data_IF_590670087561
#
_entry.id   IF_590670087561
#
_cell.length_a   1.000
_cell.length_b   1.000
_cell.length_c   1.000
_cell.angle_alpha   90.00
_cell.angle_beta   90.00
_cell.angle_gamma   90.00
#
_symmetry.space_group_name_H-M   'P 1'
#
loop_
_entity.id
_entity.type
_entity.pdbx_description
1 polymer ?
#
# COMPACT_ATOMS: atom_id res chain seq x y z
N UNK A 1 -53.70 12.69 -15.69
CA UNK A 1 -53.10 13.38 -15.28
C UNK A 1 -51.55 12.29 -15.71
N UNK A 2 -50.54 12.73 -16.50
CA UNK A 2 -49.52 12.17 -17.30
C UNK A 2 -48.18 12.46 -16.10
N UNK A 3 -48.09 11.51 -15.79
CA UNK A 3 -47.04 11.54 -15.20
C UNK A 3 -45.40 11.43 -15.65
N UNK A 4 -44.85 13.27 -15.59
CA UNK A 4 -43.37 12.76 -16.53
C UNK A 4 -42.90 11.68 -15.35
N UNK A 5 -42.36 11.29 -16.14
CA UNK A 5 -40.96 10.38 -15.55
C UNK A 5 -39.60 11.58 -16.39
N UNK A 6 -39.06 12.43 -15.22
CA UNK A 6 -37.72 13.32 -15.53
C UNK A 6 -36.72 11.70 -15.33
N UNK A 7 -36.61 11.67 -16.60
CA UNK A 7 -35.17 11.25 -17.35
C UNK A 7 -34.27 11.87 -16.46
N UNK A 8 -33.90 11.24 -14.89
CA UNK A 8 -32.37 12.16 -14.46
C UNK A 8 -31.10 11.48 -15.90
N UNK A 9 -30.54 12.50 -16.30
CA UNK A 9 -29.65 11.92 -17.45
C UNK A 9 -28.27 11.28 -16.25
N UNK A 10 -28.31 10.12 -15.92
CA UNK A 10 -27.33 9.89 -15.29
C UNK A 10 -26.00 10.12 -16.26
N UNK A 11 -25.65 11.39 -15.82
CA UNK A 11 -24.23 11.74 -16.88
C UNK A 11 -23.25 10.70 -16.16
N UNK A 12 -22.13 9.95 -17.22
CA UNK A 12 -21.56 8.72 -17.06
C UNK A 12 -20.17 10.14 -16.05
N UNK A 13 -19.82 9.31 -14.76
CA UNK A 13 -19.94 10.49 -14.19
C UNK A 13 -17.62 10.00 -14.33
N UNK A 14 -17.26 10.94 -15.11
CA UNK A 14 -16.01 10.99 -15.46
C UNK A 14 -15.24 11.07 -14.49
N UNK A 15 -14.13 10.41 -14.29
CA UNK A 15 -12.65 10.16 -13.10
C UNK A 15 -11.81 11.20 -13.92
N UNK A 16 -11.53 12.06 -13.33
CA UNK A 16 -10.13 13.03 -14.34
C UNK A 16 -8.84 12.63 -13.20
N UNK A 17 -7.29 13.13 -13.74
CA UNK A 17 -6.34 12.29 -13.71
C UNK A 17 -5.69 13.78 -13.83
N UNK A 18 -4.92 14.42 -12.74
CA UNK A 18 -3.99 15.55 -12.17
C UNK A 18 -2.65 15.24 -12.31
N UNK A 19 -1.70 15.59 -12.78
CA UNK A 19 -0.43 15.26 -12.51
C UNK A 19 0.25 16.63 -11.37
N UNK A 20 1.03 16.14 -10.14
CA UNK A 20 1.57 17.19 -9.80
C UNK A 20 2.76 16.78 -8.85
N UNK A 21 4.15 17.42 -8.93
CA UNK A 21 5.36 17.29 -8.79
C UNK A 21 5.11 17.92 -6.91
N UNK A 22 5.35 16.91 -6.61
CA UNK A 22 5.02 16.90 -4.82
C UNK A 22 6.81 17.03 -3.95
N UNK A 23 7.55 16.60 -4.55
CA UNK A 23 9.22 16.48 -4.11
C UNK A 23 10.03 16.11 -5.55
N UNK A 24 11.46 17.04 -5.22
CA UNK A 24 12.47 17.14 -5.47
C UNK A 24 13.66 16.12 -4.43
N UNK A 25 13.66 15.24 -4.88
CA UNK A 25 15.02 14.79 -3.58
C UNK A 25 15.82 14.10 -4.64
N UNK A 26 17.73 14.87 -4.42
CA UNK A 26 18.83 14.03 -4.97
C UNK A 26 18.66 14.18 -6.33
N UNK A 27 18.12 15.14 -6.96
CA UNK A 27 17.94 15.75 -7.81
C UNK A 27 17.07 14.87 -8.78
N UNK A 28 16.16 14.01 -8.64
CA UNK A 28 14.99 13.17 -9.10
C UNK A 28 13.54 14.22 -8.87
N UNK A 29 12.89 14.90 -10.31
CA UNK A 29 11.36 14.99 -9.85
C UNK A 29 10.63 13.56 -9.65
N UNK A 30 9.76 14.03 -7.83
CA UNK A 30 8.62 12.84 -8.01
C UNK A 30 7.49 13.73 -8.00
N UNK A 31 6.54 12.97 -8.81
CA UNK A 31 4.96 13.13 -9.51
C UNK A 31 4.19 12.38 -9.15
N UNK A 32 3.34 12.82 -8.34
CA UNK A 32 2.17 12.07 -8.11
C UNK A 32 0.83 12.56 -8.92
N UNK A 33 -0.18 11.46 -9.38
CA UNK A 33 -1.44 11.56 -10.15
C UNK A 33 -2.61 11.48 -9.61
N UNK A 34 -3.58 12.98 -9.05
CA UNK A 34 -4.67 12.65 -8.41
C UNK A 34 -5.89 12.16 -9.51
N UNK A 35 -6.55 11.34 -8.81
CA UNK A 35 -7.36 10.57 -9.67
C UNK A 35 -8.59 11.30 -8.56
N UNK A 36 -9.95 11.81 -9.28
CA UNK A 36 -10.73 12.08 -8.76
C UNK A 36 -12.32 12.23 -9.50
N UNK A 37 -13.30 12.31 -9.42
CA UNK A 37 -14.42 12.85 -10.26
C UNK A 37 -14.35 14.28 -10.19
N UNK A 38 -14.95 14.56 -11.23
CA UNK A 38 -15.40 15.73 -11.89
C UNK A 38 -16.71 15.60 -11.74
N UNK A 39 -16.93 16.09 -10.34
CA UNK A 39 -17.71 16.74 -9.77
C UNK A 39 -18.09 17.65 -8.29
N UNK A 40 -19.07 18.36 -8.33
CA UNK A 40 -18.82 19.62 -6.88
C UNK A 40 -18.85 18.72 -5.79
N UNK A 41 -18.28 17.96 -5.14
CA UNK A 41 -18.83 17.74 -4.17
C UNK A 41 -18.47 18.77 -2.95
N UNK A 42 -19.58 18.82 -1.92
CA UNK A 42 -19.79 20.11 -1.07
C UNK A 42 -19.15 19.62 0.18
N UNK A 43 -18.81 18.18 0.60
CA UNK A 43 -17.70 18.13 1.72
C UNK A 43 -16.63 17.17 1.41
N UNK A 44 -15.38 17.64 2.22
CA UNK A 44 -13.67 17.03 1.68
C UNK A 44 -14.27 15.32 1.82
N UNK A 45 -13.32 14.97 0.79
CA UNK A 45 -13.28 13.47 0.72
C UNK A 45 -12.14 12.40 1.14
N UNK A 46 -12.28 11.52 1.60
CA UNK A 46 -11.27 10.16 1.87
C UNK A 46 -10.09 10.77 0.53
N UNK A 47 -8.90 10.34 1.06
CA UNK A 47 -7.91 9.92 -0.22
C UNK A 47 -6.74 8.81 -0.07
N UNK A 48 -6.61 8.39 -0.49
CA UNK A 48 -5.78 7.59 -0.65
C UNK A 48 -4.64 7.54 -1.36
N UNK A 49 -3.53 7.33 -0.87
CA UNK A 49 -1.92 7.99 -1.12
C UNK A 49 -1.62 6.17 -1.58
N UNK A 50 -1.23 5.88 -2.80
CA UNK A 50 -1.23 4.58 -3.59
C UNK A 50 0.43 4.56 -4.00
N UNK A 51 1.07 4.25 -3.47
CA UNK A 51 2.37 3.05 -4.33
C UNK A 51 2.45 1.53 -4.55
N UNK A 52 2.99 1.69 -5.77
CA UNK A 52 3.16 0.94 -7.24
C UNK A 52 4.04 -0.49 -6.65
N UNK A 53 4.00 -1.51 -6.74
CA UNK A 53 4.85 -2.56 -6.95
C UNK A 53 5.77 -2.51 -7.94
N UNK A 54 6.67 -3.47 -7.52
CA UNK A 54 8.20 -3.55 -8.50
C UNK A 54 9.23 -4.12 -7.76
N UNK A 55 9.18 -4.39 -6.80
CA UNK A 55 10.38 -4.90 -5.70
C UNK A 55 11.63 -3.90 -5.45
N UNK A 56 11.28 -2.40 -5.75
CA UNK A 56 12.63 -1.22 -5.45
C UNK A 56 12.72 -1.11 -6.64
N UNK A 57 12.99 -2.09 -7.56
CA UNK A 57 13.34 -1.78 -9.04
C UNK A 57 13.38 -1.01 -10.15
N UNK A 58 11.84 -1.53 -10.26
CA UNK A 58 10.94 -0.64 -11.23
C UNK A 58 9.54 -0.55 -10.91
N UNK A 59 9.06 0.03 -11.79
CA UNK A 59 7.15 0.37 -11.79
C UNK A 59 7.02 1.86 -12.16
N UNK A 60 5.77 1.89 -12.04
CA UNK A 60 5.58 3.63 -12.17
C UNK A 60 4.14 3.93 -11.47
N UNK A 61 3.80 4.80 -11.50
CA UNK A 61 2.48 5.10 -10.62
C UNK A 61 1.24 5.41 -11.80
N UNK A 62 1.59 5.58 -12.80
CA UNK A 62 0.22 5.29 -13.57
C UNK A 62 0.48 4.02 -14.50
N UNK A 63 0.71 3.01 -14.15
CA UNK A 63 0.81 2.13 -15.06
C UNK A 63 -0.71 1.39 -15.04
N UNK A 64 -1.07 0.98 -16.26
CA UNK A 64 -2.64 0.82 -16.49
C UNK A 64 -2.96 -0.33 -15.83
N UNK A 65 -2.00 -1.60 -15.28
CA UNK A 65 -2.84 -2.43 -14.10
C UNK A 65 -3.47 -1.92 -13.50
N UNK A 66 -3.13 -0.47 -13.20
CA UNK A 66 -4.07 -0.12 -11.80
C UNK A 66 -5.05 1.04 -11.98
N UNK A 67 -5.31 1.36 -13.20
CA UNK A 67 -6.31 2.07 -13.95
C UNK A 67 -7.47 1.83 -13.02
N UNK A 68 -7.88 0.73 -13.04
CA UNK A 68 -8.82 -0.04 -12.57
C UNK A 68 -9.20 0.31 -11.13
N UNK A 69 -8.58 0.18 -10.62
CA UNK A 69 -8.55 0.64 -8.79
C UNK A 69 -8.46 1.73 -8.73
N UNK A 70 -8.19 2.71 -9.62
CA UNK A 70 -8.25 3.89 -9.13
C UNK A 70 -9.24 4.55 -9.43
N UNK A 71 -9.70 4.35 -10.88
CA UNK A 71 -11.11 4.42 -11.35
C UNK A 71 -12.20 4.04 -10.27
N UNK A 72 -12.21 3.15 -9.70
CA UNK A 72 -13.28 1.99 -8.74
C UNK A 72 -13.67 3.58 -7.85
N UNK A 73 -12.01 3.72 -7.02
CA UNK A 73 -12.22 4.40 -5.40
C UNK A 73 -12.49 5.58 -5.71
N UNK A 74 -11.95 6.36 -6.75
CA UNK A 74 -12.42 7.45 -7.96
C UNK A 74 -14.44 7.77 -7.37
N UNK A 75 -14.68 6.93 -8.54
CA UNK A 75 -16.16 6.95 -8.54
C UNK A 75 -17.02 6.56 -7.19
N UNK A 76 -16.66 6.01 -6.05
CA UNK A 76 -16.80 5.94 -4.97
C UNK A 76 -16.53 7.09 -3.98
N UNK A 77 -16.29 8.38 -4.35
CA UNK A 77 -15.82 9.22 -3.41
C UNK A 77 -14.57 9.45 -3.18
N UNK A 78 -13.64 8.17 -3.46
CA UNK A 78 -12.42 8.36 -3.00
C UNK A 78 -11.16 9.60 -3.86
N UNK A 79 -10.48 10.23 -3.28
CA UNK A 79 -9.74 10.82 -3.84
C UNK A 79 -8.47 9.88 -3.76
N UNK A 80 -7.69 9.14 -5.41
CA UNK A 80 -6.44 8.74 -5.21
C UNK A 80 -5.34 9.43 -5.38
N UNK A 81 -4.18 9.54 -5.18
CA UNK A 81 -3.41 10.02 -4.97
C UNK A 81 -1.82 9.05 -5.25
N UNK A 82 -1.63 8.46 -6.94
CA UNK A 82 -0.85 7.47 -6.95
C UNK A 82 0.76 8.36 -7.25
N UNK A 83 1.72 7.84 -6.46
CA UNK A 83 3.21 8.49 -6.18
C UNK A 83 4.12 8.05 -7.11
N UNK A 84 4.96 8.58 -7.57
CA UNK A 84 6.13 8.20 -7.54
C UNK A 84 6.79 8.09 -6.62
N UNK A 85 7.98 6.92 -6.21
CA UNK A 85 8.58 6.85 -5.14
C UNK A 85 10.22 6.47 -5.80
N UNK A 86 11.11 7.01 -4.80
CA UNK A 86 12.78 6.27 -5.24
C UNK A 86 12.94 4.62 -5.67
N UNK A 87 13.15 4.25 -6.51
CA UNK A 87 13.74 2.63 -6.62
C UNK A 87 15.30 2.95 -5.91
N UNK A 88 15.34 2.37 -4.93
CA UNK A 88 16.78 2.45 -4.23
C UNK A 88 17.10 0.95 -4.61
N UNK A 89 16.64 0.36 -5.11
CA UNK A 89 17.56 -1.18 -6.01
C UNK A 89 16.88 -1.15 -7.13
N UNK A 90 17.15 0.22 -8.17
CA UNK A 90 17.13 0.31 -9.43
C UNK A 90 18.90 -0.55 -9.82
N UNK A 91 19.34 0.39 -9.32
CA UNK A 91 20.93 -0.13 -8.96
C UNK A 91 21.71 -1.15 -8.05
N UNK A 92 21.38 -2.28 -7.66
CA UNK A 92 21.61 -2.53 -6.28
C UNK A 92 23.46 -3.03 -6.61
N UNK A 93 23.79 -3.23 -5.40
CA UNK A 93 25.96 -3.28 -5.44
C UNK A 93 25.54 -4.37 -5.76
N UNK A 94 26.50 -4.10 -6.99
CA UNK A 94 27.03 -5.65 -7.76
C UNK A 94 27.89 -6.55 -7.27
N UNK A 95 28.62 -5.95 -5.94
CA UNK A 95 29.74 -6.96 -4.95
C UNK A 95 29.00 -6.53 -3.47
N UNK A 96 29.69 -7.77 -2.94
CA UNK A 96 29.03 -7.47 -1.62
C UNK A 96 28.36 -8.63 -0.91
N UNK A 97 28.37 -9.02 -0.06
CA UNK A 97 28.15 -10.28 0.99
C UNK A 97 26.50 -10.10 1.15
N UNK A 98 25.77 -10.68 2.24
CA UNK A 98 24.60 -10.67 2.64
C UNK A 98 24.34 -9.19 3.09
N UNK A 99 25.27 -9.01 3.94
CA UNK A 99 25.02 -7.17 4.86
C UNK A 99 25.05 -6.21 3.63
N UNK A 100 25.56 -6.47 2.84
CA UNK A 100 25.85 -5.23 1.66
C UNK A 100 23.97 -5.19 1.29
N UNK A 101 23.55 -6.47 0.98
CA UNK A 101 22.01 -7.05 0.40
C UNK A 101 20.93 -6.10 1.19
N UNK A 102 21.26 -6.86 2.68
CA UNK A 102 20.08 -6.35 3.64
C UNK A 102 20.66 -4.72 3.72
N UNK A 103 21.31 -4.06 3.70
CA UNK A 103 21.23 -2.53 3.62
C UNK A 103 21.03 -1.86 2.62
N UNK A 104 21.20 -2.33 1.49
CA UNK A 104 20.77 -1.74 0.25
C UNK A 104 19.05 -1.93 0.16
N UNK A 105 18.69 -3.19 1.06
CA UNK A 105 17.01 -3.38 1.26
C UNK A 105 16.61 -2.32 1.95
N UNK A 106 17.71 -2.09 3.24
CA UNK A 106 16.71 -1.06 4.01
C UNK A 106 16.75 0.50 3.84
N UNK A 107 17.75 0.68 2.90
CA UNK A 107 17.76 1.68 2.63
C UNK A 107 16.91 2.00 1.29
N UNK A 108 16.46 1.26 0.67
CA UNK A 108 15.04 1.16 -0.80
C UNK A 108 13.88 1.34 0.07
N UNK A 109 13.85 0.20 1.48
CA UNK A 109 12.73 0.54 1.82
C UNK A 109 12.37 2.21 2.98
N UNK A 110 13.43 2.95 2.88
CA UNK A 110 13.61 4.04 4.16
C UNK A 110 13.46 5.26 3.04
N UNK A 111 13.95 5.45 1.74
CA UNK A 111 13.91 6.05 0.86
C UNK A 111 12.61 6.08 0.03
N UNK A 112 11.96 5.14 -0.06
CA UNK A 112 10.52 4.85 -0.26
C UNK A 112 9.59 5.52 0.59
N UNK A 113 9.72 5.18 2.28
CA UNK A 113 8.90 5.47 3.11
C UNK A 113 9.19 7.37 3.35
N UNK A 114 10.24 7.80 3.17
CA UNK A 114 10.68 9.20 2.85
C UNK A 114 9.74 9.62 1.72
N UNK A 115 9.28 9.31 0.71
CA UNK A 115 8.73 10.10 -0.90
C UNK A 115 7.16 9.73 -0.17
N UNK A 116 6.78 8.48 0.56
CA UNK A 116 4.96 8.48 0.81
C UNK A 116 5.17 9.77 1.53
N UNK A 117 5.85 9.88 2.93
CA UNK A 117 6.01 11.00 3.91
C UNK A 117 5.55 12.44 3.28
N UNK A 118 6.23 12.68 2.11
CA UNK A 118 6.42 14.14 1.04
C UNK A 118 5.30 13.90 0.38
N UNK A 119 4.77 13.11 0.06
CA UNK A 119 3.64 13.03 -0.83
C UNK A 119 2.10 12.91 0.46
N UNK A 120 2.46 12.56 1.48
CA UNK A 120 1.31 12.47 2.30
C UNK A 120 1.63 14.36 2.77
N UNK A 121 2.62 15.13 3.08
CA UNK A 121 2.98 16.47 3.39
C UNK A 121 2.80 17.50 2.05
N UNK A 122 2.10 16.88 1.27
CA UNK A 122 1.87 17.65 -0.43
C UNK A 122 -0.07 17.25 -0.43
N UNK A 123 -0.34 16.38 0.27
CA UNK A 123 -1.61 16.06 -0.09
C UNK A 123 -2.60 16.70 0.83
N UNK A 124 -1.44 16.97 2.15
CA UNK A 124 -2.17 17.97 3.42
C UNK A 124 -2.40 19.11 2.91
N UNK A 125 -0.99 19.90 2.60
CA UNK A 125 -1.28 21.18 2.33
C UNK A 125 -1.73 21.57 1.04
N UNK A 126 -1.82 20.89 0.46
CA UNK A 126 -2.91 21.11 -0.79
C UNK A 126 -4.74 20.26 -0.54
N UNK A 127 -5.00 19.87 0.70
CA UNK A 127 -6.00 19.08 1.25
C UNK A 127 -7.26 19.97 0.61
N UNK A 128 -7.51 21.46 1.37
CA UNK A 128 -8.61 22.33 0.43
C UNK A 128 -8.65 22.32 -0.89
N UNK A 129 -7.46 22.64 -1.31
CA UNK A 129 -7.57 23.28 -3.28
C UNK A 129 -7.96 21.42 -3.69
N UNK A 130 -8.01 20.26 -3.11
CA UNK A 130 -8.16 19.15 -3.74
C UNK A 130 -9.52 18.25 -2.70
N UNK A 131 -10.38 19.16 -2.36
CA UNK A 131 -11.53 18.68 -1.31
C UNK A 131 -11.04 17.59 -1.03
N UNK A 132 -10.00 17.17 0.13
CA UNK A 132 -9.13 16.17 0.59
C UNK A 132 -9.66 16.30 2.35
N UNK A 133 -9.89 15.47 3.13
CA UNK A 133 -10.35 15.88 4.45
C UNK A 133 -8.88 15.03 5.31
N UNK A 134 -7.78 16.02 5.88
CA UNK A 134 -6.83 15.33 6.19
C UNK A 134 -6.73 14.47 7.02
N UNK A 135 -8.31 14.39 7.86
CA UNK A 135 -8.30 13.75 8.76
C UNK A 135 -8.66 12.12 7.99
N UNK A 136 -8.84 11.82 6.95
CA UNK A 136 -9.12 10.26 5.79
C UNK A 136 -8.19 10.04 4.89
N UNK A 137 -6.58 10.48 5.44
CA UNK A 137 -5.76 9.76 4.52
C UNK A 137 -5.74 8.81 4.94
N UNK A 138 -5.55 7.86 3.83
CA UNK A 138 -5.06 6.44 3.86
C UNK A 138 -3.97 6.20 2.52
N UNK A 139 -2.74 4.84 3.26
CA UNK A 139 -1.94 4.48 2.50
C UNK A 139 -2.82 3.42 1.84
N UNK A 140 -2.22 2.83 0.35
CA UNK A 140 -2.71 1.61 0.05
C UNK A 140 -1.24 1.13 -0.82
N UNK A 141 -1.08 -0.12 -0.94
CA UNK A 141 0.70 -0.28 -1.83
C UNK A 141 -0.16 -1.87 -2.71
N UNK A 142 1.15 -2.17 -3.56
CA UNK A 142 1.27 -3.65 -3.99
C UNK A 142 2.83 -3.84 -3.70
N UNK A 143 2.80 -4.73 -3.17
CA UNK A 143 4.25 -5.69 -3.51
C UNK A 143 5.16 -4.56 -2.18
N UNK A 144 6.11 -3.99 -3.22
CA UNK A 144 7.61 -3.31 -2.63
C UNK A 144 6.43 -2.32 -1.98
N UNK A 145 5.46 -1.69 -3.08
CA UNK A 145 4.58 -0.75 -2.00
C UNK A 145 3.79 -0.60 -1.04
N UNK A 146 3.22 -2.11 -0.47
CA UNK A 146 2.76 -2.21 0.23
C UNK A 146 3.71 -2.60 1.64
N UNK A 147 4.93 -2.84 1.00
CA UNK A 147 5.98 -2.99 2.16
C UNK A 147 6.56 -1.73 2.56
N UNK A 148 6.55 -0.13 2.01
CA UNK A 148 6.80 0.76 2.20
C UNK A 148 5.71 1.99 2.83
N UNK A 149 3.91 1.70 1.90
CA UNK A 149 3.19 1.79 3.34
C UNK A 149 2.76 0.76 4.55
N UNK A 150 3.35 -0.26 4.58
CA UNK A 150 3.00 -0.62 6.20
C UNK A 150 4.40 -0.24 6.89
N UNK A 151 5.36 -0.38 6.40
CA UNK A 151 6.65 0.44 6.91
C UNK A 151 6.50 1.83 7.44
N UNK A 152 5.74 2.73 7.07
CA UNK A 152 5.60 3.99 7.01
C UNK A 152 4.42 4.23 8.18
N UNK A 153 3.72 3.03 7.89
CA UNK A 153 2.66 3.07 8.98
C UNK A 153 3.59 2.90 10.56
N UNK A 154 4.27 1.57 10.50
CA UNK A 154 5.13 1.03 11.51
C UNK A 154 5.94 2.49 11.96
N UNK A 155 6.36 2.75 10.94
CA UNK A 155 7.57 4.40 11.88
C UNK A 155 7.15 4.99 12.21
N UNK A 156 5.72 5.49 11.86
CA UNK A 156 5.06 6.86 12.46
C UNK A 156 4.28 6.09 14.52
N UNK A 157 4.02 5.08 13.65
CA UNK A 157 3.66 4.59 15.43
C UNK A 157 4.69 4.39 16.21
N UNK A 158 6.00 3.87 15.84
CA UNK A 158 6.78 4.40 16.68
C UNK A 158 8.08 4.88 17.10
N UNK A 159 7.40 6.37 16.69
CA UNK A 159 8.27 7.56 16.55
C UNK A 159 9.62 7.56 15.95
N UNK A 160 9.99 6.58 14.93
CA UNK A 160 10.72 7.08 13.99
C UNK A 160 11.38 8.15 13.42
N UNK A 161 12.52 8.37 13.64
CA UNK A 161 13.26 9.86 13.22
C UNK A 161 12.29 10.36 12.07
N UNK A 162 12.42 9.67 10.91
CA UNK A 162 11.99 9.81 9.27
C UNK A 162 10.68 10.24 9.54
N UNK A 163 9.80 9.65 10.57
CA UNK A 163 8.16 9.99 10.85
C UNK A 163 8.40 11.43 11.36
N UNK A 164 8.89 12.23 11.98
CA UNK A 164 9.15 13.47 11.94
C UNK A 164 9.18 14.44 10.70
N UNK A 165 8.72 14.10 9.66
CA UNK A 165 8.50 15.32 8.71
C UNK A 165 6.63 15.14 8.72
N UNK A 166 5.92 14.39 9.00
CA UNK A 166 5.28 14.79 9.34
C UNK A 166 4.16 15.36 10.93
N UNK A 167 3.09 15.94 10.58
CA UNK A 167 2.50 16.93 11.87
C UNK A 167 2.38 15.91 12.98
N UNK A 168 2.85 16.31 14.22
CA UNK A 168 2.69 15.68 15.41
C UNK A 168 1.55 14.99 15.95
N UNK A 169 0.43 15.39 15.29
CA UNK A 169 -1.07 14.94 15.64
C UNK A 169 -1.39 14.12 14.46
N UNK A 170 -0.39 14.13 13.23
CA UNK A 170 -1.29 13.21 12.02
C UNK A 170 -1.24 11.81 12.56
N UNK A 171 -2.19 11.14 11.75
CA UNK A 171 -2.72 9.84 11.45
C UNK A 171 -3.35 9.32 10.32
N UNK A 172 -2.56 8.11 10.03
CA UNK A 172 -3.43 7.78 8.53
C UNK A 172 -4.59 6.86 9.69
N UNK A 173 -6.07 7.18 8.15
CA UNK A 173 -7.03 6.48 8.43
C UNK A 173 -6.86 5.39 8.18
N UNK A 174 -5.99 4.28 7.37
CA UNK A 174 -5.90 3.25 7.26
C UNK A 174 -4.63 3.32 6.24
N UNK A 175 -4.55 1.67 6.68
CA UNK A 175 -3.69 1.08 5.13
C UNK A 175 -4.33 -0.12 4.29
N UNK A 176 -4.26 -0.40 3.24
CA UNK A 176 -4.93 -0.98 2.29
C UNK A 176 -3.13 -1.98 1.86
N UNK A 177 -2.94 -3.42 2.08
CA UNK A 177 -1.75 -3.82 2.06
C UNK A 177 -2.01 -5.16 0.85
N UNK A 178 -1.41 -4.80 -0.28
CA UNK A 178 -1.32 -6.02 -0.83
C UNK A 178 -0.24 -7.04 -1.42
N UNK A 179 -0.05 -8.02 -0.40
CA UNK A 179 1.31 -8.69 -0.18
C UNK A 179 2.08 -7.99 0.24
N UNK A 180 1.93 -7.59 1.34
CA UNK A 180 3.00 -6.16 1.86
C UNK A 180 3.88 -7.28 2.99
N UNK A 181 4.94 -6.52 4.04
CA UNK A 181 5.51 -6.93 4.65
C UNK A 181 6.17 -5.53 5.53
N UNK A 182 6.72 -5.93 7.02
CA UNK A 182 7.39 -4.85 7.47
C UNK A 182 9.06 -5.18 7.11
N UNK A 183 10.18 -5.09 7.05
CA UNK A 183 11.55 -4.87 6.61
C UNK A 183 12.08 -4.59 7.95
N UNK A 184 12.82 -5.20 8.87
CA UNK A 184 13.20 -4.94 10.18
C UNK A 184 14.48 -5.53 10.32
N UNK A 185 15.96 -4.70 10.13
CA UNK A 185 17.30 -4.87 11.09
C UNK A 185 17.61 -4.71 12.28
N UNK A 186 16.74 -4.28 13.44
CA UNK A 186 16.76 -4.30 14.82
C UNK A 186 15.93 -5.30 15.63
N UNK A 187 15.79 -6.11 14.54
CA UNK A 187 14.75 -7.63 15.41
C UNK A 187 13.47 -7.36 15.55
N UNK A 188 12.60 -8.32 15.57
CA UNK A 188 11.11 -8.57 15.42
C UNK A 188 10.48 -7.22 15.90
N UNK A 189 9.72 -6.64 14.21
CA UNK A 189 9.11 -5.22 14.53
C UNK A 189 7.75 -5.97 15.66
N UNK A 190 7.82 -4.57 16.57
CA UNK A 190 6.71 -4.25 17.01
C UNK A 190 5.86 -3.20 16.98
N UNK A 191 4.51 -3.10 17.25
CA UNK A 191 3.79 -1.62 17.21
C UNK A 191 4.03 -0.98 19.02
N UNK A 192 4.61 0.00 19.46
CA UNK A 192 4.91 0.57 20.39
C UNK A 192 3.45 1.63 20.41
N UNK A 193 2.80 2.27 19.53
CA UNK A 193 0.71 2.70 19.47
C UNK A 193 0.14 1.61 18.75
N UNK A 194 -1.10 1.77 19.05
CA UNK A 194 -1.90 1.00 17.68
C UNK A 194 -1.80 1.89 16.87
N UNK A 195 -1.94 1.36 15.80
CA UNK A 195 -1.83 1.47 14.62
C UNK A 195 -3.07 1.84 13.20
N UNK A 196 -3.03 2.11 12.23
CA UNK A 196 -4.53 2.62 12.04
C UNK A 196 -5.08 1.28 11.64
N UNK A 197 -6.32 1.35 10.86
CA UNK A 197 -6.98 -0.25 10.88
C UNK A 197 -6.34 -0.28 9.67
N UNK A 198 -5.78 -2.07 9.31
CA UNK A 198 -5.20 -2.77 8.59
C UNK A 198 -6.47 -3.00 7.91
N UNK A 199 -6.27 -3.57 6.53
CA UNK A 199 -6.81 -4.17 5.52
C UNK A 199 -5.79 -5.50 4.76
N UNK A 200 -5.33 -6.39 5.01
CA UNK A 200 -4.20 -7.15 4.37
C UNK A 200 -4.38 -8.36 3.62
N UNK A 201 -4.14 -7.95 2.34
CA UNK A 201 -4.00 -9.22 1.39
C UNK A 201 -2.95 -10.39 1.17
N UNK A 202 -2.93 -11.42 1.49
CA UNK A 202 -1.70 -11.84 1.60
C UNK A 202 -1.78 -13.83 0.72
N UNK A 203 -0.93 -14.06 -0.32
CA UNK A 203 -1.27 -15.59 -0.51
C UNK A 203 -0.43 -16.40 0.48
N UNK A 204 -0.83 -17.44 0.89
CA UNK A 204 0.33 -18.32 1.92
C UNK A 204 1.01 -19.03 1.20
N UNK A 205 1.17 -19.00 -0.16
CA UNK A 205 2.27 -19.64 -0.95
C UNK A 205 3.02 -18.35 -1.85
N UNK A 206 3.06 -17.20 -1.17
CA UNK A 206 4.04 -16.17 -1.47
C UNK A 206 5.21 -16.65 -1.44
N UNK A 207 6.13 -16.66 -2.55
CA UNK A 207 7.82 -17.11 -2.74
C UNK A 207 8.06 -15.66 -2.80
N UNK A 208 7.49 -14.54 -3.11
CA UNK A 208 8.09 -13.60 -2.95
C UNK A 208 8.22 -12.56 -1.61
N UNK A 209 7.48 -12.16 -1.26
CA UNK A 209 7.12 -11.80 0.09
C UNK A 209 6.36 -12.86 0.70
N UNK A 210 7.42 -12.84 1.93
CA UNK A 210 7.31 -13.93 2.68
C UNK A 210 5.51 -13.57 3.72
N UNK A 211 5.03 -14.76 3.37
CA UNK A 211 3.37 -14.71 4.01
C UNK A 211 3.33 -14.42 5.88
N UNK A 212 4.61 -15.08 6.60
CA UNK A 212 4.55 -14.86 7.96
C UNK A 212 5.50 -14.22 7.94
N UNK A 213 6.52 -14.62 7.95
CA UNK A 213 8.09 -14.00 8.12
C UNK A 213 9.19 -14.74 7.53
N UNK A 214 10.60 -14.28 6.81
CA UNK A 214 12.02 -14.43 6.68
C UNK A 214 12.76 -13.78 7.59
N UNK A 215 12.98 -14.08 8.71
CA UNK A 215 14.56 -13.49 9.51
C UNK A 215 15.18 -14.49 10.14
N UNK A 216 16.51 -14.04 9.73
CA UNK A 216 17.28 -14.92 10.60
C UNK A 216 18.30 -13.75 12.03
N UNK A 217 18.12 -13.91 13.28
CA UNK A 217 18.28 -13.41 14.28
C UNK A 217 17.78 -12.18 14.48
N UNK A 218 16.56 -12.06 13.64
CA UNK A 218 15.22 -10.99 13.78
C UNK A 218 15.53 -9.75 12.66
N UNK A 219 16.78 -9.78 11.60
CA UNK A 219 16.61 -9.45 10.72
C UNK A 219 15.82 -9.89 9.32
N UNK A 220 15.15 -9.13 8.44
CA UNK A 220 14.21 -9.62 7.58
C UNK A 220 12.55 -9.17 7.66
N UNK A 221 12.29 -9.87 6.94
CA UNK A 221 11.35 -9.88 6.45
C UNK A 221 9.72 -10.23 7.73
N UNK A 222 8.48 -9.45 7.66
CA UNK A 222 7.52 -9.98 8.89
C UNK A 222 6.14 -9.50 7.95
N UNK A 223 5.49 -10.26 7.55
CA UNK A 223 4.99 -10.41 6.40
C UNK A 223 2.96 -10.04 7.12
N UNK A 224 2.39 -10.13 6.31
CA UNK A 224 0.79 -10.12 6.75
C UNK A 224 -0.03 -11.22 7.73
N UNK A 225 0.18 -12.30 7.60
CA UNK A 225 0.26 -13.18 9.35
C UNK A 225 0.81 -12.69 10.02
N UNK A 226 2.15 -12.34 10.21
CA UNK A 226 2.77 -11.79 11.33
C UNK A 226 2.23 -10.49 11.87
N UNK A 227 1.99 -9.52 11.16
CA UNK A 227 1.30 -8.25 11.57
C UNK A 227 -0.56 -8.23 12.08
N UNK A 228 -0.98 -9.18 11.61
CA UNK A 228 -2.44 -9.69 11.72
C UNK A 228 -1.72 -9.63 13.46
N UNK A 229 -1.07 -10.97 13.57
CA UNK A 229 -0.87 -11.52 15.22
C UNK A 229 -0.64 -10.58 15.71
N UNK A 230 0.20 -9.17 15.46
CA UNK A 230 0.55 -7.96 16.33
C UNK A 230 -1.14 -7.45 16.83
N UNK A 231 -1.50 -7.10 15.32
CA UNK A 231 -2.36 -6.54 15.90
C UNK A 231 -3.86 -7.08 16.80
N UNK A 232 -3.84 -8.31 16.89
CA UNK A 232 -4.84 -9.25 17.31
C UNK A 232 -4.38 -9.11 18.71
N UNK A 233 -2.97 -9.39 19.45
CA UNK A 233 -2.63 -9.01 20.61
C UNK A 233 -2.84 -7.82 21.35
N UNK A 234 -3.23 -6.86 20.57
CA UNK A 234 -3.02 -4.89 20.71
C UNK A 234 -4.81 -4.63 20.73
N UNK A 235 -5.56 -5.68 20.34
CA UNK A 235 -7.17 -5.50 20.54
C UNK A 235 -6.98 -4.01 19.26
N UNK A 236 -6.33 -3.96 18.05
CA UNK A 236 -6.47 -3.17 17.38
C UNK A 236 -7.28 -3.63 16.25
N UNK A 237 -8.27 -2.86 15.31
CA UNK A 237 -9.02 -3.27 14.46
C UNK A 237 -8.03 -3.66 13.14
N UNK A 238 -8.41 -4.90 12.13
CA UNK A 238 -7.66 -5.31 11.52
C UNK A 238 -8.91 -6.10 10.29
N UNK A 239 -8.55 -6.23 9.14
CA UNK A 239 -9.01 -7.29 8.28
C UNK A 239 -8.54 -7.68 7.34
N UNK A 240 -7.75 -9.04 7.72
CA UNK A 240 -6.75 -9.66 7.35
C UNK A 240 -7.43 -11.10 5.98
N UNK A 241 -7.19 -10.79 5.06
CA UNK A 241 -7.49 -11.68 3.67
C UNK A 241 -6.43 -12.85 3.35
N UNK A 242 -6.75 -14.27 4.03
CA UNK A 242 -5.55 -15.02 3.79
C UNK A 242 -6.06 -15.41 2.69
N UNK A 243 -5.28 -15.75 1.49
CA UNK A 243 -5.39 -16.61 0.46
C UNK A 243 -4.90 -17.99 -0.10
N UNK A 244 -5.43 -18.75 0.33
CA UNK A 244 -4.99 -20.44 0.58
C UNK A 244 -4.06 -20.65 -0.57
N UNK A 245 -2.79 -21.15 -0.76
CA UNK A 245 -2.14 -21.29 -1.91
C UNK A 245 -2.30 -20.58 -3.38
N UNK A 246 -2.59 -19.23 -2.97
CA UNK A 246 -2.28 -18.11 -3.72
C UNK A 246 -0.81 -17.98 -3.55
N UNK A 247 0.08 -17.59 -5.10
CA UNK A 247 1.35 -16.88 -5.07
C UNK A 247 1.61 -15.45 -5.08
N UNK A 248 2.50 -14.81 -5.54
CA UNK A 248 2.66 -13.56 -5.13
C UNK A 248 1.79 -12.11 -6.26
N UNK A 249 0.43 -13.56 -6.97
CA UNK A 249 -0.32 -12.31 -7.73
C UNK A 249 -1.32 -12.02 -7.01
N UNK A 250 -1.28 -12.19 -5.68
CA UNK A 250 -1.95 -11.41 -4.75
C UNK A 250 -1.81 -10.00 -4.54
N UNK A 251 -0.69 -9.39 -4.89
CA UNK A 251 -0.10 -8.32 -4.85
C UNK A 251 -1.08 -7.07 -5.55
N UNK A 252 -1.53 -7.76 -6.73
CA UNK A 252 -2.28 -7.28 -7.70
C UNK A 252 -4.04 -7.50 -8.30
N UNK A 253 -3.78 -8.80 -7.73
CA UNK A 253 -5.46 -9.27 -8.18
C UNK A 253 -6.42 -8.81 -7.23
N UNK A 254 -6.53 -8.06 -5.67
CA UNK A 254 -7.37 -7.56 -4.96
C UNK A 254 -7.78 -6.32 -5.52
N UNK A 255 -6.71 -5.41 -6.54
CA UNK A 255 -6.98 -4.10 -6.96
C UNK A 255 -7.73 -4.49 -8.20
N UNK A 256 -8.32 -5.56 -9.12
CA UNK A 256 -8.88 -6.08 -9.64
C UNK A 256 -10.19 -6.60 -9.46
N UNK A 257 -10.50 -7.44 -8.40
CA UNK A 257 -10.99 -8.28 -8.07
C UNK A 257 -11.86 -8.08 -6.50
N UNK A 258 -11.38 -7.74 -5.90
CA UNK A 258 -11.74 -7.35 -4.44
C UNK A 258 -11.61 -5.93 -4.49
N UNK A 259 -12.15 -5.05 -5.29
CA UNK A 259 -12.23 -3.40 -4.66
C UNK A 259 -13.80 -2.93 -4.09
N UNK A 260 -14.54 -3.88 -4.06
CA UNK A 260 -15.98 -4.11 -3.62
C UNK A 260 -15.45 -4.07 -1.92
N UNK A 261 -14.64 -4.86 -1.54
CA UNK A 261 -14.16 -5.38 -0.20
C UNK A 261 -13.23 -4.37 0.42
N UNK A 262 -12.16 -3.85 -0.66
CA UNK A 262 -11.57 -2.41 -0.33
C UNK A 262 -12.63 -1.06 0.39
N UNK A 263 -13.21 -1.08 -0.58
CA UNK A 263 -14.44 0.14 -0.39
C UNK A 263 -15.63 -0.26 0.96
N UNK A 264 -16.02 -1.78 1.38
CA UNK A 264 -16.59 -1.86 2.43
C UNK A 264 -15.67 -1.95 3.44
N UNK A 265 -14.32 -2.34 3.90
CA UNK A 265 -13.33 -1.86 4.44
C UNK A 265 -13.44 -0.53 4.88
N UNK A 266 -13.35 0.54 3.91
CA UNK A 266 -12.90 1.81 4.26
C UNK A 266 -14.36 2.56 4.47
N UNK A 267 -15.47 1.91 4.29
CA UNK A 267 -16.86 2.15 4.60
C UNK A 267 -16.53 2.05 6.53
N UNK A 268 -16.65 1.19 6.13
CA UNK A 268 -16.73 0.22 7.83
C UNK A 268 -15.81 0.89 9.18
N UNK A 269 -14.45 0.52 8.42
CA UNK A 269 -13.65 1.63 9.36
C UNK A 269 -13.28 2.96 9.63
N UNK A 270 -13.09 3.34 8.16
CA UNK A 270 -12.71 4.84 8.47
C UNK A 270 -13.83 5.74 8.30
N UNK A 271 -15.11 5.29 7.57
CA UNK A 271 -16.37 6.55 7.43
C UNK A 271 -16.99 5.84 9.05
N UNK A 272 -17.43 4.67 9.40
CA UNK A 272 -18.29 4.51 10.30
C UNK A 272 -17.28 4.45 11.88
N UNK A 273 -16.17 4.02 11.58
CA UNK A 273 -14.84 4.44 12.85
C UNK A 273 -15.42 2.59 13.61
N UNK A 274 -16.03 1.62 12.87
CA UNK A 274 -16.02 0.20 13.69
C UNK A 274 -14.47 -0.09 13.61
N UNK A 275 -14.89 -1.09 15.25
CA UNK A 275 -13.53 -1.34 15.24
C UNK A 275 -13.89 -3.17 15.50
N UNK A 276 -13.25 -3.57 14.13
CA UNK A 276 -13.45 -5.27 14.30
C UNK A 276 -12.36 -5.64 14.04
N UNK A 277 -12.03 -7.12 14.18
CA UNK A 277 -10.95 -7.80 13.82
C UNK A 277 -11.30 -9.11 13.08
N UNK A 278 -11.19 -8.99 12.09
CA UNK A 278 -11.84 -10.09 10.53
C UNK A 278 -10.33 -10.73 10.39
N UNK A 279 -10.32 -12.50 9.92
CA UNK A 279 -9.54 -13.30 9.94
C UNK A 279 -10.37 -14.01 8.54
N UNK A 280 -10.09 -14.01 6.82
CA UNK A 280 -10.94 -14.78 6.49
C UNK A 280 -9.74 -15.65 6.09
N UNK A 281 -9.99 -16.92 5.73
CA UNK A 281 -9.08 -17.91 5.09
C UNK A 281 -10.06 -18.29 3.48
N UNK A 282 -9.47 -18.10 2.22
CA UNK A 282 -10.15 -17.70 1.67
C UNK A 282 -9.74 -18.84 0.39
N UNK A 283 -10.22 -19.89 0.09
CA UNK A 283 -9.78 -20.73 -0.98
C UNK A 283 -10.21 -20.50 -2.37
N UNK A 284 -9.83 -20.47 -3.26
CA UNK A 284 -10.26 -20.61 -4.52
C UNK A 284 -10.05 -21.94 -5.19
N UNK A 285 -11.43 -22.46 -5.68
CA UNK A 285 -11.57 -23.63 -6.71
C UNK A 285 -11.83 -23.40 -8.16
N UNK A 286 -11.79 -24.30 -8.83
CA UNK A 286 -10.66 -25.78 -8.69
C UNK A 286 -9.17 -25.35 -8.28
N UNK A 287 -8.38 -26.03 -7.40
CA UNK A 287 -7.32 -25.00 -6.99
C UNK A 287 -6.17 -26.42 -7.71
N UNK A 288 -4.87 -25.09 -7.90
CA UNK A 288 -3.75 -25.92 -8.24
C UNK A 288 -2.76 -26.02 -6.59
N UNK A 289 -2.75 -26.83 -5.87
CA UNK A 289 -2.24 -26.69 -4.46
C UNK A 289 -0.77 -26.91 -4.96
N UNK A 290 -0.09 -25.75 -5.39
CA UNK A 290 1.40 -25.97 -5.19
C UNK A 290 1.90 -24.85 -4.19
N UNK A 291 2.37 -25.64 -3.21
CA UNK A 291 3.04 -24.99 -2.14
C UNK A 291 4.29 -23.87 -2.09
N UNK A 292 4.40 -23.10 -2.60
CA UNK A 292 5.88 -22.46 -2.60
C UNK A 292 5.81 -21.75 -0.89
N UNK A 293 7.44 -21.14 -0.84
CA UNK A 293 7.62 -20.84 0.17
C UNK A 293 8.87 -19.17 -0.21
N UNK A 294 8.60 -18.44 0.88
CA UNK A 294 9.28 -17.30 0.40
C UNK A 294 11.05 -18.09 0.94
N UNK A 295 12.07 -17.49 -0.25
CA UNK A 295 13.65 -18.43 -0.48
C UNK A 295 14.22 -16.69 -0.66
N UNK A 296 14.79 -16.42 -0.39
CA UNK A 296 15.61 -15.16 -0.15
C UNK A 296 16.06 -15.14 -1.17
N UNK A 297 17.25 -16.42 -2.00
CA UNK A 297 17.71 -16.39 -3.22
C UNK A 297 16.95 -16.23 -4.50
N UNK A 298 15.91 -16.85 -4.49
CA UNK A 298 14.78 -16.55 -5.61
C UNK A 298 14.12 -15.50 -5.48
N UNK A 299 14.19 -14.82 -4.43
CA UNK A 299 13.61 -13.28 -4.37
C UNK A 299 15.16 -12.51 -5.15
N UNK A 300 15.83 -12.81 -4.59
CA UNK A 300 16.99 -11.79 -5.62
C UNK A 300 17.00 -12.78 -6.49
N UNK A 301 16.85 -13.66 -7.07
CA UNK A 301 17.40 -13.53 -8.44
C UNK A 301 15.97 -13.38 -9.93
N UNK A 302 14.74 -13.37 -8.72
CA UNK A 302 13.56 -13.25 -9.98
C UNK A 302 13.79 -10.99 -9.48
N UNK A 303 14.32 -10.66 -8.75
CA UNK A 303 14.03 -9.19 -9.44
C UNK A 303 15.09 -8.73 -9.79
N UNK A 304 16.46 -9.08 -9.75
CA UNK A 304 17.71 -9.01 -10.25
C UNK A 304 18.15 -8.97 -11.45
N UNK A 305 18.01 -10.70 -11.69
CA UNK A 305 18.81 -11.37 -12.39
C UNK A 305 18.03 -11.04 -14.32
N UNK A 306 16.70 -10.76 -13.75
CA UNK A 306 16.16 -10.89 -15.72
C UNK A 306 16.48 -9.34 -16.53
N UNK A 307 17.45 -8.83 -15.67
CA UNK A 307 18.10 -7.43 -16.54
C UNK A 307 19.50 -8.26 -17.62
N UNK A 308 20.11 -9.35 -17.52
CA UNK A 308 20.55 -9.67 -18.41
C UNK A 308 20.32 -10.36 -19.73
N UNK A 309 19.23 -10.09 -20.38
CA UNK A 309 18.60 -10.67 -21.47
C UNK A 309 17.18 -9.83 -21.59
N UNK A 310 17.36 -8.64 -21.65
CA UNK A 310 16.91 -7.45 -22.55
C UNK A 310 16.96 -6.56 -22.76
#
# INVERSE_FOLDING_TARGET
MVLMLSTLDVMAQKVECQTYHYATTEGQELMLDIYSLDAVCSEPRPCMIFAFGGGFVMGERNHEYYARYFDTLAKAGIVVASIDYRLGLKNPPKEGGIKTMIGAMQHAVDIAVEDIYSATCFVLINSQKLNIDPRRIMLSGSSAGAIAALQAEWNRCNGAIIAKTLPDDFSYAAVVACAGAIFSTEGKPKFEREPAPMLLFHGTSDGNVPYNRSSLFGIGFYGSKYIAKQLDKMNAPYWFYSAEYADHKIAGLPLWYQCDLILQFINDYVVEGSRMQITNNVEYLPRERHQTYFRPREYLQNNYKRREGA
#
